data_IF_788367846564
#
_entry.id   IF_788367846564
#
_cell.length_a   1.000
_cell.length_b   1.000
_cell.length_c   1.000
_cell.angle_alpha   90.00
_cell.angle_beta   90.00
_cell.angle_gamma   90.00
#
_symmetry.space_group_name_H-M   'P 1'
#
loop_
_entity.id
_entity.type
_entity.pdbx_description
1 polymer ?
#
# COMPACT_ATOMS: atom_id res chain seq x y z
N UNK A 1 7.53 10.91 -39.30
CA UNK A 1 6.82 11.82 -38.67
C UNK A 1 7.79 11.07 -37.12
N UNK A 2 8.81 12.05 -36.16
CA UNK A 2 8.72 11.45 -35.01
C UNK A 2 7.66 11.66 -34.02
N UNK A 3 7.19 10.08 -32.97
CA UNK A 3 6.35 10.03 -32.40
C UNK A 3 7.10 11.05 -30.82
N UNK A 4 6.28 12.20 -30.39
CA UNK A 4 7.04 12.56 -29.33
C UNK A 4 6.45 12.03 -28.28
N UNK A 5 7.30 11.07 -27.49
CA UNK A 5 6.85 10.58 -26.18
C UNK A 5 7.01 10.76 -25.02
N UNK A 6 6.05 11.83 -24.82
CA UNK A 6 5.89 13.16 -24.11
C UNK A 6 4.76 12.87 -22.94
N UNK A 7 5.51 11.93 -22.21
CA UNK A 7 5.16 12.10 -21.05
C UNK A 7 6.34 11.71 -19.65
N UNK A 8 6.97 12.85 -19.34
CA UNK A 8 7.55 12.35 -18.27
C UNK A 8 7.45 12.17 -16.69
N UNK A 9 6.23 11.23 -16.98
CA UNK A 9 5.19 11.38 -15.17
C UNK A 9 5.11 9.43 -15.68
N UNK A 10 5.49 9.70 -14.20
CA UNK A 10 5.58 7.86 -13.70
C UNK A 10 4.09 7.32 -13.44
N UNK A 11 3.31 6.69 -14.23
CA UNK A 11 2.16 5.66 -13.75
C UNK A 11 2.05 5.45 -12.21
N UNK A 12 1.14 6.08 -11.30
CA UNK A 12 0.66 5.45 -9.98
C UNK A 12 -0.27 4.66 -9.94
N UNK A 13 -0.39 3.41 -9.24
CA UNK A 13 -1.03 2.58 -8.43
C UNK A 13 -1.70 3.22 -7.63
N UNK A 14 -2.94 3.12 -7.43
CA UNK A 14 -3.79 3.70 -5.74
C UNK A 14 -4.10 2.20 -5.13
N UNK A 15 -3.58 1.94 -4.36
CA UNK A 15 -3.94 0.62 -2.75
C UNK A 15 -4.66 1.38 -1.81
N UNK A 16 -5.79 0.84 -1.73
CA UNK A 16 -6.87 1.45 -0.41
C UNK A 16 -6.67 0.10 0.55
N UNK A 17 -6.32 0.11 2.03
CA UNK A 17 -6.17 -0.32 2.70
C UNK A 17 -6.80 0.23 4.16
N UNK A 18 -7.78 -0.43 4.52
CA UNK A 18 -8.85 -0.47 5.98
C UNK A 18 -8.54 -1.23 6.64
N UNK A 19 -8.66 -0.45 7.77
CA UNK A 19 -8.02 -1.11 9.11
C UNK A 19 -9.50 -1.05 9.90
N UNK A 20 -9.85 -2.39 11.20
CA UNK A 20 -10.66 -2.29 12.05
C UNK A 20 -10.25 -1.14 13.27
N UNK A 21 -11.36 -0.59 13.80
CA UNK A 21 -11.35 0.50 14.69
C UNK A 21 -10.07 0.09 16.22
N UNK A 22 -9.42 1.16 16.08
CA UNK A 22 -8.28 1.24 16.78
C UNK A 22 -8.98 1.91 18.15
N UNK A 23 -7.90 1.99 19.12
CA UNK A 23 -7.98 3.01 20.31
C UNK A 23 -6.92 3.75 20.04
N UNK A 24 -7.01 5.27 19.98
CA UNK A 24 -6.11 5.93 19.58
C UNK A 24 -5.37 6.45 21.18
N UNK A 25 -4.40 5.59 21.00
CA UNK A 25 -3.96 5.97 22.35
C UNK A 25 -2.43 7.50 21.52
N UNK A 26 -2.87 8.12 21.88
CA UNK A 26 -2.39 9.65 21.85
C UNK A 26 -1.29 9.96 20.48
N UNK A 27 -0.68 10.97 20.49
CA UNK A 27 -0.15 11.75 18.85
C UNK A 27 1.59 10.61 19.00
N UNK A 28 1.16 10.01 17.68
CA UNK A 28 2.59 9.44 17.39
C UNK A 28 2.74 10.13 16.01
N UNK A 29 4.05 9.87 16.26
CA UNK A 29 4.72 10.66 14.84
C UNK A 29 4.65 9.70 13.20
N UNK A 30 4.32 10.44 12.71
CA UNK A 30 4.18 10.02 11.38
C UNK A 30 5.13 8.85 10.63
N UNK A 31 4.61 7.74 10.11
CA UNK A 31 6.56 6.62 10.41
C UNK A 31 6.68 6.73 8.84
N UNK A 32 7.71 7.02 8.90
CA UNK A 32 8.57 7.31 7.64
C UNK A 32 8.48 6.36 6.47
N UNK A 33 8.38 4.81 6.80
CA UNK A 33 8.43 3.79 6.15
C UNK A 33 6.98 2.73 6.29
N UNK A 34 6.68 1.77 5.62
CA UNK A 34 5.68 0.53 5.89
C UNK A 34 6.00 0.14 7.16
N UNK A 35 7.54 -0.26 7.70
CA UNK A 35 7.89 -1.20 8.58
C UNK A 35 7.72 0.04 9.45
N UNK A 36 7.85 1.00 9.69
CA UNK A 36 7.38 1.86 11.02
C UNK A 36 5.59 1.93 10.84
N UNK A 37 4.78 1.90 10.15
CA UNK A 37 3.72 1.93 9.83
C UNK A 37 2.92 0.54 10.43
N UNK A 38 3.93 -0.35 10.37
CA UNK A 38 3.45 -1.69 10.47
C UNK A 38 3.55 -1.81 12.06
N UNK A 39 4.82 -1.78 12.45
CA UNK A 39 4.99 -1.60 14.23
C UNK A 39 3.91 -0.78 14.57
N UNK A 40 3.66 0.26 14.68
CA UNK A 40 2.88 1.63 14.96
C UNK A 40 1.68 0.87 14.89
N UNK A 41 1.02 0.20 13.97
CA UNK A 41 -0.38 -0.81 13.84
C UNK A 41 -0.46 -1.57 14.85
N UNK A 42 0.91 -2.42 14.66
CA UNK A 42 1.10 -3.90 15.74
C UNK A 42 0.94 -2.86 17.07
N UNK A 43 1.48 -2.09 17.37
CA UNK A 43 0.95 -1.24 18.52
C UNK A 43 -0.62 -1.00 18.97
N UNK A 44 -1.02 -0.55 17.93
CA UNK A 44 -2.52 -0.14 18.23
C UNK A 44 -3.44 -1.55 18.22
N UNK A 45 -2.82 -2.92 18.18
CA UNK A 45 -3.51 -3.85 17.96
C UNK A 45 -3.65 -4.42 16.62
N UNK A 46 -3.26 -3.94 15.80
CA UNK A 46 -3.97 -4.07 14.34
C UNK A 46 -2.43 -4.71 13.55
N UNK A 47 -2.65 -5.16 12.67
CA UNK A 47 -1.78 -5.86 11.90
C UNK A 47 -1.89 -5.44 10.23
N UNK A 48 -0.29 -4.81 9.32
CA UNK A 48 -0.54 -4.41 8.11
C UNK A 48 0.06 -5.37 7.15
N UNK A 49 0.75 -6.21 7.48
CA UNK A 49 1.24 -7.01 6.58
C UNK A 49 0.42 -8.01 6.16
N UNK A 50 -0.85 -8.60 6.55
CA UNK A 50 -1.88 -9.59 6.31
C UNK A 50 -2.67 -8.80 4.91
N UNK A 51 -3.20 -7.62 5.49
CA UNK A 51 -3.60 -6.47 4.94
C UNK A 51 -3.10 -6.42 3.76
N UNK A 52 -1.95 -6.03 3.59
CA UNK A 52 -1.10 -5.58 2.53
C UNK A 52 -1.08 -6.67 1.56
N UNK A 53 -0.92 -7.73 2.11
CA UNK A 53 0.07 -8.82 1.42
C UNK A 53 -1.98 -9.05 0.43
N UNK A 54 -2.58 -9.17 1.10
CA UNK A 54 -4.39 -9.52 0.48
C UNK A 54 -4.42 -8.47 -0.17
N UNK A 55 -4.38 -7.31 0.09
CA UNK A 55 -4.57 -6.19 -1.25
C UNK A 55 -3.84 -6.27 -2.29
N UNK A 56 -2.72 -6.89 -2.19
CA UNK A 56 -1.95 -7.07 -3.52
C UNK A 56 -1.92 -8.40 -3.80
N UNK A 57 -1.98 -9.34 -3.68
CA UNK A 57 -2.46 -10.38 -4.01
C UNK A 57 -4.00 -10.27 -4.50
N UNK A 58 -4.86 -9.72 -4.45
CA UNK A 58 -6.47 -9.38 -4.72
C UNK A 58 -6.31 -8.52 -6.05
N UNK A 59 -5.14 -7.56 -6.43
CA UNK A 59 -4.54 -6.82 -7.16
C UNK A 59 -4.20 -7.14 -8.64
N UNK A 60 -3.93 -8.46 -8.35
CA UNK A 60 -2.86 -9.74 -9.37
C UNK A 60 -4.09 -10.53 -9.84
N UNK A 61 -5.11 -10.15 -10.51
CA UNK A 61 -6.21 -11.69 -11.16
C UNK A 61 -5.65 -12.25 -12.13
N UNK A 62 -4.70 -11.68 -13.19
CA UNK A 62 -4.56 -12.49 -14.28
C UNK A 62 -2.61 -12.42 -14.05
N UNK A 63 -1.97 -12.55 -14.08
CA UNK A 63 -0.73 -12.24 -13.36
C UNK A 63 -0.33 -11.02 -13.64
N UNK A 64 1.02 -11.15 -13.70
CA UNK A 64 1.72 -9.15 -13.84
C UNK A 64 2.99 -9.56 -14.20
N UNK A 65 3.31 -8.38 -14.74
CA UNK A 65 4.98 -8.65 -15.42
C UNK A 65 5.54 -7.09 -14.61
N UNK A 66 7.25 -7.32 -14.71
CA UNK A 66 8.10 -6.45 -14.40
C UNK A 66 7.77 -5.23 -15.03
N UNK A 67 7.16 -4.05 -14.29
CA UNK A 67 6.72 -2.93 -15.15
C UNK A 67 8.01 -2.57 -16.01
N UNK A 68 7.57 -2.03 -17.25
CA UNK A 68 8.66 -1.44 -18.42
C UNK A 68 8.55 0.13 -18.72
N UNK A 69 9.65 1.23 -19.16
CA UNK A 69 9.63 2.07 -19.70
C UNK A 69 10.24 2.66 -17.67
N UNK A 70 9.25 3.65 -17.67
CA UNK A 70 9.63 4.68 -16.66
C UNK A 70 9.18 4.00 -15.21
N UNK A 71 8.49 2.86 -15.04
CA UNK A 71 8.06 1.97 -13.79
C UNK A 71 7.02 2.74 -13.60
N UNK A 72 6.41 1.49 -12.47
CA UNK A 72 5.19 2.22 -11.97
C UNK A 72 5.57 2.51 -10.13
N UNK A 73 4.62 3.18 -9.63
CA UNK A 73 4.98 4.11 -8.62
C UNK A 73 3.20 3.56 -7.35
N UNK A 74 3.42 3.03 -6.70
CA UNK A 74 2.24 2.90 -5.72
C UNK A 74 1.69 4.59 -4.95
N UNK A 75 0.54 4.19 -5.03
CA UNK A 75 -0.12 5.32 -3.74
C UNK A 75 -1.12 4.62 -2.76
N UNK A 76 -0.44 4.10 -1.73
CA UNK A 76 -1.03 3.29 -0.82
C UNK A 76 -1.72 4.24 0.69
N UNK A 77 -3.30 4.07 0.41
CA UNK A 77 -3.52 5.03 1.06
C UNK A 77 -4.68 4.32 2.58
N UNK A 78 -3.95 4.22 3.79
CA UNK A 78 -4.50 3.60 4.70
C UNK A 78 -5.75 4.20 5.90
N UNK A 79 -6.84 3.97 5.97
CA UNK A 79 -7.98 4.50 6.37
C UNK A 79 -7.66 3.59 7.38
N UNK A 80 -7.14 4.70 9.20
CA UNK A 80 -7.50 3.98 10.52
C UNK A 80 -8.65 4.96 11.26
N UNK A 81 -9.74 3.86 11.59
CA UNK A 81 -11.02 4.50 11.83
C UNK A 81 -10.26 4.13 13.55
N UNK A 82 -10.65 5.51 14.05
CA UNK A 82 -10.27 5.51 15.79
C UNK A 82 -11.83 5.67 16.75
N UNK A 83 -11.29 5.13 17.74
CA UNK A 83 -12.11 5.48 19.06
C UNK A 83 -11.91 6.52 19.79
N UNK A 84 -12.79 6.82 20.43
CA UNK A 84 -12.09 8.21 21.70
C UNK A 84 -13.77 8.09 22.14
N UNK A 85 -13.39 7.79 23.64
CA UNK A 85 -14.21 7.69 24.42
C UNK A 85 -15.12 6.71 24.23
N UNK A 86 -15.01 5.55 23.25
CA UNK A 86 -15.92 4.78 23.18
C UNK A 86 -16.77 4.90 21.90
N UNK A 87 -16.78 6.30 21.52
CA UNK A 87 -17.23 6.75 20.58
C UNK A 87 -16.58 6.61 19.15
N UNK A 88 -17.42 6.08 17.81
CA UNK A 88 -16.30 6.07 16.75
C UNK A 88 -15.90 7.51 16.28
N UNK A 89 -14.68 7.78 15.69
CA UNK A 89 -14.64 9.64 15.30
C UNK A 89 -13.96 9.06 14.43
N UNK A 90 -13.84 10.31 13.38
CA UNK A 90 -13.26 10.29 12.45
C UNK A 90 -12.41 9.68 11.98
N UNK A 91 -11.87 9.06 10.51
CA UNK A 91 -11.27 8.11 10.65
C UNK A 91 -9.64 8.78 9.71
N UNK A 92 -8.73 8.25 10.45
CA UNK A 92 -7.37 9.31 9.78
C UNK A 92 -7.14 8.61 8.81
N UNK A 93 -7.38 9.37 7.43
CA UNK A 93 -6.34 8.63 6.36
C UNK A 93 -5.15 9.32 6.25
N UNK A 94 -4.09 8.60 5.95
CA UNK A 94 -2.94 8.13 6.24
C UNK A 94 -2.50 7.67 4.36
N UNK A 95 -1.42 8.87 3.62
CA UNK A 95 -1.12 8.42 2.09
C UNK A 95 0.60 8.23 2.35
N UNK A 96 0.74 7.22 1.36
CA UNK A 96 2.20 6.61 1.26
C UNK A 96 2.40 6.51 -0.17
N UNK A 97 3.69 7.01 -0.50
CA UNK A 97 3.73 7.18 -2.18
C UNK A 97 4.87 6.37 -1.93
N UNK A 98 4.89 5.04 -2.69
CA UNK A 98 5.81 3.81 -2.56
C UNK A 98 6.72 4.28 -4.25
N UNK A 99 7.90 4.70 -4.28
CA UNK A 99 8.93 4.01 -5.38
C UNK A 99 8.70 2.96 -6.08
N UNK A 100 8.36 1.45 -5.11
CA UNK A 100 7.95 0.71 -6.13
C UNK A 100 6.72 0.49 -6.81
N UNK A 101 6.73 -0.81 -7.67
CA UNK A 101 5.81 -0.92 -8.57
C UNK A 101 5.08 -2.29 -7.76
N UNK A 102 3.65 -2.45 -8.15
CA UNK A 102 2.93 -3.71 -7.78
C UNK A 102 3.45 -5.05 -7.63
N UNK A 103 4.63 -5.15 -8.82
CA UNK A 103 5.13 -6.25 -9.19
C UNK A 103 6.37 -6.34 -7.89
N UNK A 104 7.18 -5.34 -7.75
CA UNK A 104 8.42 -5.18 -6.86
C UNK A 104 7.58 -5.56 -5.01
N UNK A 105 6.73 -4.90 -5.10
CA UNK A 105 5.98 -5.49 -3.84
C UNK A 105 5.52 -6.40 -3.55
N UNK A 106 4.41 -7.17 -4.25
CA UNK A 106 4.05 -8.86 -4.65
C UNK A 106 6.02 -9.39 -4.45
N UNK A 107 6.68 -9.41 -5.19
CA UNK A 107 7.87 -10.00 -4.92
C UNK A 107 8.46 -10.01 -3.72
N UNK A 108 8.30 -8.57 -3.07
CA UNK A 108 9.04 -8.63 -1.62
C UNK A 108 7.98 -9.27 -0.25
N UNK A 109 6.84 -9.79 -1.04
CA UNK A 109 6.04 -10.69 -0.11
C UNK A 109 6.17 -12.25 -0.77
N UNK A 110 7.15 -12.05 -1.49
CA UNK A 110 7.31 -13.67 -1.94
C UNK A 110 6.40 -14.64 -2.15
N UNK A 111 4.87 -13.56 -3.04
CA UNK A 111 4.02 -14.14 -3.35
C UNK A 111 3.20 -14.47 -5.13
N UNK A 112 4.55 -14.46 -5.46
CA UNK A 112 4.49 -14.43 -6.95
C UNK A 112 5.72 -16.22 -7.54
N UNK A 113 4.58 -16.92 -8.23
CA UNK A 113 5.78 -17.94 -8.31
C UNK A 113 6.39 -17.31 -9.70
N UNK A 114 6.90 -18.77 -10.68
CA UNK A 114 8.09 -18.51 -11.57
C UNK A 114 7.32 -17.78 -12.87
N UNK A 115 8.23 -17.51 -13.53
CA UNK A 115 7.72 -16.63 -15.27
C UNK A 115 6.98 -17.69 -16.09
N UNK A 116 5.93 -17.36 -16.42
CA UNK A 116 5.67 -18.34 -17.63
C UNK A 116 6.64 -18.07 -19.14
N UNK A 117 6.30 -18.65 -20.45
CA UNK A 117 6.79 -18.39 -21.37
C UNK A 117 6.80 -17.21 -21.78
N UNK A 118 5.59 -16.27 -21.99
CA UNK A 118 5.26 -14.94 -21.76
C UNK A 118 5.82 -13.79 -21.06
N UNK A 119 6.68 -13.97 -19.80
CA UNK A 119 7.18 -13.75 -18.69
C UNK A 119 6.01 -12.70 -17.58
N UNK A 120 4.91 -13.68 -17.55
CA UNK A 120 4.05 -13.25 -16.72
C UNK A 120 4.12 -14.52 -15.53
N UNK A 121 4.09 -13.91 -14.44
CA UNK A 121 4.53 -14.40 -13.08
C UNK A 121 3.12 -14.43 -12.00
N UNK A 122 2.11 -15.42 -12.00
CA UNK A 122 1.06 -15.23 -11.23
C UNK A 122 1.30 -15.54 -9.64
N UNK A 123 0.11 -15.23 -9.19
CA UNK A 123 -0.39 -15.16 -7.74
C UNK A 123 0.04 -16.63 -7.34
N UNK A 124 0.15 -16.99 -6.13
CA UNK A 124 0.28 -18.04 -4.99
C UNK A 124 -0.08 -17.44 -3.50
N UNK A 125 -0.21 -18.64 -3.31
CA UNK A 125 -0.86 -18.67 -1.37
C UNK A 125 0.94 -19.81 -0.63
N UNK A 126 1.65 -19.22 0.05
CA UNK A 126 2.49 -20.08 0.54
C UNK A 126 1.78 -21.07 1.54
N UNK A 127 2.22 -22.60 1.57
CA UNK A 127 1.73 -23.49 2.19
C UNK A 127 1.46 -23.17 3.62
N UNK A 128 2.76 -22.49 4.19
CA UNK A 128 3.16 -22.12 5.70
C UNK A 128 2.28 -21.11 6.45
N UNK A 129 1.72 -19.91 5.31
CA UNK A 129 1.10 -18.80 5.29
C UNK A 129 2.43 -17.78 5.73
N UNK A 130 3.86 -18.32 5.56
CA UNK A 130 5.00 -17.01 5.85
C UNK A 130 4.88 -16.42 4.24
N UNK A 131 4.65 -14.94 4.52
CA UNK A 131 5.06 -14.21 3.71
C UNK A 131 6.43 -13.12 3.64
N UNK A 132 7.18 -12.87 2.87
CA UNK A 132 8.53 -12.34 2.54
C UNK A 132 8.63 -10.61 3.73
N UNK A 133 9.31 -10.41 4.28
CA UNK A 133 9.53 -9.37 4.92
C UNK A 133 10.67 -8.43 4.15
N UNK A 134 10.64 -8.23 3.04
CA UNK A 134 11.93 -7.30 2.11
C UNK A 134 10.77 -6.14 2.39
N UNK A 135 9.38 -6.46 2.19
CA UNK A 135 8.40 -5.16 1.86
C UNK A 135 8.81 -3.78 3.22
N UNK A 136 9.16 -4.51 3.90
CA UNK A 136 9.01 -3.26 4.92
C UNK A 136 10.35 -2.27 4.65
N UNK A 137 11.40 -2.83 3.93
CA UNK A 137 12.22 -1.54 3.76
C UNK A 137 12.42 -0.82 2.98
N UNK A 138 11.19 -1.22 2.08
CA UNK A 138 11.40 -0.94 0.54
C UNK A 138 10.47 0.95 0.06
N UNK A 139 10.36 1.71 1.10
CA UNK A 139 9.25 2.43 1.09
C UNK A 139 9.73 3.57 1.89
N UNK A 140 10.16 4.96 1.11
CA UNK A 140 10.32 5.86 1.95
C UNK A 140 9.03 7.30 1.49
N UNK A 141 9.01 7.64 2.46
CA UNK A 141 7.35 8.47 2.82
C UNK A 141 7.76 9.67 1.76
N UNK A 142 7.04 9.81 1.20
CA UNK A 142 7.22 11.82 0.53
C UNK A 142 5.74 12.11 1.24
N UNK A 143 5.62 12.72 1.90
CA UNK A 143 4.52 13.71 2.77
C UNK A 143 3.79 14.33 1.81
N UNK A 144 2.34 14.28 2.21
CA UNK A 144 1.60 15.66 2.01
C UNK A 144 0.29 14.48 2.88
N UNK A 145 -0.54 15.79 3.47
CA UNK A 145 -1.57 15.54 4.26
C UNK A 145 -2.51 15.72 3.68
N UNK A 146 -3.44 14.88 3.06
CA UNK A 146 -4.07 14.68 2.29
C UNK A 146 -5.64 14.52 2.74
N UNK A 147 -6.13 16.05 3.73
CA UNK A 147 -7.05 16.10 4.19
C UNK A 147 -8.09 16.46 3.31
N UNK A 148 -8.56 15.11 3.24
CA UNK A 148 -10.46 15.11 2.54
C UNK A 148 -11.40 15.90 3.50
N UNK A 149 -11.15 17.49 2.93
CA UNK A 149 -12.37 18.65 3.58
C UNK A 149 -13.79 17.69 2.99
N UNK A 150 -15.13 17.64 3.88
CA UNK A 150 -15.60 17.28 2.71
C UNK A 150 -17.28 18.49 3.42
N UNK A 151 -16.42 19.52 3.44
CA UNK A 151 -17.07 20.95 3.39
C UNK A 151 -17.82 21.38 2.25
N UNK A 152 -17.95 20.89 1.06
CA UNK A 152 -18.45 20.95 -0.37
C UNK A 152 -19.93 19.85 -0.55
N UNK A 153 -20.88 19.81 0.28
CA UNK A 153 -21.97 19.60 -0.02
C UNK A 153 -23.32 20.39 0.83
N UNK A 154 -23.25 21.63 0.59
CA UNK A 154 -24.69 22.05 1.00
C UNK A 154 -24.42 23.51 0.37
N UNK A 155 -24.96 23.34 -1.12
CA UNK A 155 -25.55 24.39 -1.77
C UNK A 155 -26.98 23.73 -2.37
#
# INVERSE_FOLDING_TARGET
>A
MPEGDGSTVKAIRMLTIEFPLVEAQSVVMFPESLGGLHEQLVLWGSELADRLSKTIFDAIPKGIKPPSGKGEALLILVWVPRLRNGIADRPNVMGYVVGASLYELATAFDILGPKDPQGLQFRFEPLDGQVGLEWQKNVAYAGGNLFIDERRKRA
#
